data_IF_427859653861
#
_entry.id   IF_427859653861
#
_cell.length_a   1.000
_cell.length_b   1.000
_cell.length_c   1.000
_cell.angle_alpha   90.00
_cell.angle_beta   90.00
_cell.angle_gamma   90.00
#
_symmetry.space_group_name_H-M   'P 1'
#
loop_
_entity.id
_entity.type
_entity.pdbx_description
1 polymer ?
#
# COMPACT_ATOMS: atom_id res chain seq x y z
N UNK A 1 6.94 0.48 -26.08
CA UNK A 1 6.50 -0.85 -25.12
C UNK A 1 7.62 0.58 -23.75
N UNK A 2 8.40 1.31 -23.96
CA UNK A 2 8.97 1.64 -22.53
C UNK A 2 8.35 3.13 -22.38
N UNK A 3 7.47 3.40 -23.42
CA UNK A 3 7.06 5.10 -23.23
C UNK A 3 5.41 4.42 -22.51
N UNK A 4 4.89 3.18 -22.77
CA UNK A 4 3.97 2.53 -21.90
C UNK A 4 4.34 2.24 -20.66
N UNK A 5 4.84 2.12 -20.39
CA UNK A 5 5.66 1.88 -19.14
C UNK A 5 5.68 2.79 -18.25
N UNK A 6 6.79 3.80 -19.05
CA UNK A 6 6.90 5.19 -18.13
C UNK A 6 5.49 5.48 -18.20
N UNK A 7 4.59 6.05 -18.71
CA UNK A 7 3.06 6.20 -18.27
C UNK A 7 2.46 5.37 -16.91
N UNK A 8 2.70 4.58 -17.38
CA UNK A 8 1.67 3.48 -16.20
C UNK A 8 2.41 3.40 -15.02
N UNK A 9 3.66 3.77 -14.57
CA UNK A 9 4.50 4.42 -13.88
C UNK A 9 3.59 5.54 -13.24
N UNK A 10 4.20 6.58 -14.12
CA UNK A 10 3.54 8.25 -13.46
C UNK A 10 2.32 8.27 -13.38
N UNK A 11 1.77 7.25 -13.69
CA UNK A 11 -0.12 6.98 -13.46
C UNK A 11 0.13 6.54 -11.66
N UNK A 12 0.60 5.38 -11.36
CA UNK A 12 0.75 4.50 -10.27
C UNK A 12 1.31 6.03 -9.15
N UNK A 13 2.23 6.88 -9.32
CA UNK A 13 2.66 7.79 -8.57
C UNK A 13 1.10 8.40 -7.82
N UNK A 14 0.80 9.42 -8.14
CA UNK A 14 -0.76 10.12 -7.83
C UNK A 14 -1.55 9.33 -7.30
N UNK A 15 -2.14 8.00 -7.87
CA UNK A 15 -2.66 7.20 -7.04
C UNK A 15 -2.46 6.43 -5.79
N UNK A 16 -0.96 6.49 -5.57
CA UNK A 16 -0.42 6.02 -3.86
C UNK A 16 -0.24 7.40 -3.40
N UNK A 17 -0.20 8.33 -3.71
CA UNK A 17 -0.14 9.63 -3.03
C UNK A 17 -1.19 9.84 -2.50
N UNK A 18 -2.75 9.73 -3.45
CA UNK A 18 -3.75 9.56 -2.91
C UNK A 18 -4.48 9.18 -1.91
N UNK A 19 -3.88 7.22 -1.84
CA UNK A 19 -3.94 6.39 -1.25
C UNK A 19 -3.42 6.68 0.21
N UNK A 20 -1.71 7.23 0.63
CA UNK A 20 -1.41 7.33 1.67
C UNK A 20 -2.10 8.43 2.40
N UNK A 21 -2.79 9.53 1.85
CA UNK A 21 -3.61 10.88 2.14
C UNK A 21 -4.80 10.02 2.63
N UNK A 22 -5.40 9.44 2.16
CA UNK A 22 -6.62 8.73 1.89
C UNK A 22 -6.17 7.93 3.56
N UNK A 23 -5.56 7.09 3.23
CA UNK A 23 -5.13 6.36 5.08
C UNK A 23 -4.47 7.21 6.08
N UNK A 24 -4.02 7.98 5.78
CA UNK A 24 -3.42 9.27 7.13
C UNK A 24 -4.10 9.40 7.48
N UNK A 25 -5.41 9.85 6.55
CA UNK A 25 -6.79 11.04 7.76
C UNK A 25 -7.45 9.88 8.16
N UNK A 26 -7.97 8.72 7.53
CA UNK A 26 -8.30 7.62 8.09
C UNK A 26 -7.62 7.27 9.17
N UNK A 27 -6.83 7.08 9.75
CA UNK A 27 -5.75 6.83 10.85
C UNK A 27 -5.81 7.68 11.96
N UNK A 28 -6.45 9.53 11.59
CA UNK A 28 -6.22 9.93 12.72
C UNK A 28 -8.03 10.28 13.15
N UNK A 29 -8.42 9.77 12.03
CA UNK A 29 -9.93 9.76 12.50
C UNK A 29 -10.79 8.60 12.89
N UNK A 30 -9.79 7.60 13.29
CA UNK A 30 -10.22 6.64 13.76
C UNK A 30 -10.16 6.43 15.46
N UNK A 31 -11.00 6.27 16.27
CA UNK A 31 -11.23 6.79 17.79
C UNK A 31 -9.68 5.77 18.75
N UNK A 32 -9.03 7.03 18.79
CA UNK A 32 -7.89 6.11 19.45
C UNK A 32 -6.18 7.08 19.16
N UNK A 33 -5.43 6.69 20.35
CA UNK A 33 -3.92 7.40 19.42
C UNK A 33 -2.66 6.14 19.61
N UNK A 34 -1.76 6.03 18.94
CA UNK A 34 -0.97 5.07 18.82
C UNK A 34 -0.04 4.83 20.21
N UNK A 35 -0.50 6.04 20.97
CA UNK A 35 0.19 5.75 22.72
C UNK A 35 -0.79 5.33 23.51
N UNK A 36 -2.31 4.83 23.13
CA UNK A 36 -3.05 4.30 24.28
C UNK A 36 -3.29 2.67 24.67
N UNK A 37 -2.53 2.52 24.97
CA UNK A 37 -2.23 1.29 26.00
C UNK A 37 -3.10 1.15 26.75
N UNK A 38 -3.57 -0.07 27.02
CA UNK A 38 -4.11 -0.57 28.40
C UNK A 38 -3.62 0.53 30.09
N UNK A 39 -2.71 0.64 29.71
CA UNK A 39 -1.72 1.24 30.71
C UNK A 39 -1.38 2.66 30.72
N UNK A 40 -2.03 3.33 31.00
CA UNK A 40 -2.35 4.97 30.49
C UNK A 40 -0.62 5.12 30.77
N UNK A 41 -0.34 6.27 29.54
CA UNK A 41 1.06 6.41 29.75
C UNK A 41 1.14 8.13 30.81
N UNK A 42 1.88 8.23 31.31
CA UNK A 42 1.79 9.08 31.77
C UNK A 42 1.78 10.70 31.37
N UNK A 43 0.81 11.97 31.52
CA UNK A 43 1.31 13.02 30.64
C UNK A 43 2.35 13.78 30.23
N UNK A 44 3.17 13.39 30.89
CA UNK A 44 4.89 13.98 30.82
C UNK A 44 5.28 13.11 29.59
N UNK A 45 5.45 11.84 29.91
CA UNK A 45 5.86 10.84 28.72
C UNK A 45 5.43 10.75 27.65
N UNK A 46 4.17 10.79 27.26
CA UNK A 46 2.50 11.14 26.36
C UNK A 46 3.11 12.39 25.59
N UNK A 47 3.26 13.67 26.21
CA UNK A 47 3.71 14.55 25.74
C UNK A 47 5.15 14.58 24.69
N UNK A 48 6.25 13.91 25.76
CA UNK A 48 7.74 13.51 24.85
C UNK A 48 7.34 12.32 23.70
N UNK A 49 6.35 11.24 24.14
CA UNK A 49 6.84 10.16 22.66
C UNK A 49 5.96 11.51 21.59
N UNK A 50 4.74 12.49 21.82
CA UNK A 50 4.58 12.98 20.56
C UNK A 50 5.20 14.30 20.09
N UNK A 51 5.77 14.25 20.70
CA UNK A 51 7.24 15.62 20.07
C UNK A 51 7.99 15.12 19.28
N UNK A 52 8.47 13.55 20.18
CA UNK A 52 9.77 13.12 19.57
C UNK A 52 9.30 12.14 18.05
N UNK A 53 7.58 12.00 17.68
CA UNK A 53 6.94 11.79 16.50
C UNK A 53 6.40 12.36 15.38
N UNK A 54 6.81 14.10 16.16
CA UNK A 54 5.86 14.77 15.30
C UNK A 54 4.00 14.96 15.62
N UNK A 55 3.83 14.19 16.31
CA UNK A 55 2.34 14.08 16.44
C UNK A 55 1.38 15.52 17.04
N UNK A 56 2.55 16.17 17.58
CA UNK A 56 1.87 17.42 18.25
C UNK A 56 2.00 18.56 17.01
N UNK A 57 2.55 18.42 15.62
CA UNK A 57 2.13 19.13 14.80
C UNK A 57 1.14 19.40 14.21
N UNK A 58 0.43 20.36 12.98
CA UNK A 58 -0.32 20.55 12.42
C UNK A 58 -0.62 19.17 11.57
N UNK A 59 -1.65 18.78 11.55
CA UNK A 59 -1.42 17.16 10.17
C UNK A 59 -1.05 17.49 8.78
N UNK A 60 -1.17 18.53 8.56
CA UNK A 60 -0.83 19.37 7.41
C UNK A 60 0.62 19.10 6.91
N UNK A 61 1.04 19.28 7.95
CA UNK A 61 2.48 19.37 8.13
C UNK A 61 3.34 17.67 8.76
N UNK A 62 2.58 16.99 9.28
CA UNK A 62 2.72 15.82 9.54
C UNK A 62 2.39 14.79 8.38
N UNK A 63 1.93 15.25 7.38
CA UNK A 63 2.03 14.33 5.94
C UNK A 63 2.92 14.64 5.32
N UNK A 64 2.91 16.51 5.23
CA UNK A 64 4.01 16.58 4.32
C UNK A 64 5.32 15.77 4.58
N UNK A 65 5.96 15.98 5.87
CA UNK A 65 7.08 15.53 6.68
C UNK A 65 7.14 13.83 6.25
N UNK A 66 6.41 13.38 6.49
CA UNK A 66 5.69 11.85 6.17
C UNK A 66 5.96 11.01 4.57
N UNK A 67 5.32 12.03 3.90
CA UNK A 67 5.50 11.76 2.37
C UNK A 67 7.14 12.27 2.08
N UNK A 68 8.01 13.14 2.27
CA UNK A 68 9.01 13.81 2.26
C UNK A 68 9.97 12.64 2.47
N UNK A 69 9.96 12.31 3.67
CA UNK A 69 11.00 11.28 3.93
C UNK A 69 10.47 9.69 3.59
N UNK A 70 9.30 9.30 2.80
CA UNK A 70 9.30 8.43 1.92
C UNK A 70 10.19 8.41 0.56
N UNK A 71 9.71 9.69 0.25
CA UNK A 71 10.33 10.18 -1.08
C UNK A 71 11.89 10.61 -1.25
N UNK A 72 12.42 10.97 -0.40
CA UNK A 72 13.56 11.11 -0.06
C UNK A 72 14.84 10.08 0.80
N UNK A 73 14.00 9.20 1.96
CA UNK A 73 14.99 7.90 2.40
C UNK A 73 14.45 6.68 2.11
N UNK A 74 12.91 6.97 1.72
CA UNK A 74 12.45 5.35 1.38
C UNK A 74 11.77 4.77 2.78
N UNK A 75 11.59 5.96 3.68
CA UNK A 75 11.35 5.56 4.95
C UNK A 75 9.78 5.63 5.55
N UNK A 76 9.23 4.54 5.43
CA UNK A 76 7.61 4.58 6.00
C UNK A 76 7.59 4.64 7.33
N UNK A 77 8.84 5.27 8.49
CA UNK A 77 8.55 5.20 9.37
C UNK A 77 8.35 3.50 10.63
N UNK A 78 8.60 4.20 12.01
CA UNK A 78 7.77 3.34 13.08
C UNK A 78 6.42 2.58 12.59
N UNK A 79 6.62 0.89 13.30
CA UNK A 79 5.12 0.58 13.20
C UNK A 79 4.46 0.96 14.46
N UNK A 80 3.51 1.41 14.09
CA UNK A 80 2.65 2.62 15.55
C UNK A 80 1.36 0.73 16.36
N UNK A 81 2.05 -0.57 15.56
CA UNK A 81 1.20 -1.47 16.25
C UNK A 81 2.46 -2.86 16.98
N UNK A 82 3.45 -2.35 16.32
CA UNK A 82 4.93 -3.38 16.26
C UNK A 82 5.58 -2.41 16.85
N UNK A 83 5.99 -2.20 18.39
CA UNK A 83 6.54 -1.49 18.89
C UNK A 83 8.01 -1.53 18.50
N UNK A 84 8.74 -2.24 18.25
CA UNK A 84 10.25 -2.70 17.53
C UNK A 84 10.40 -3.25 16.64
N UNK A 85 9.48 -2.85 15.02
CA UNK A 85 9.91 -3.10 13.95
C UNK A 85 9.21 -1.82 13.50
N UNK A 86 10.16 -1.36 12.06
CA UNK A 86 9.48 -0.31 11.28
C UNK A 86 8.43 -1.03 10.52
N UNK A 87 8.03 -0.06 9.56
CA UNK A 87 7.44 -0.98 8.76
C UNK A 87 7.92 -1.19 7.38
N UNK A 88 9.07 -0.48 7.13
CA UNK A 88 9.91 -1.06 5.70
C UNK A 88 10.31 -2.65 6.53
N UNK A 89 10.64 -2.86 7.28
CA UNK A 89 10.97 -4.29 7.85
C UNK A 89 10.08 -5.16 7.94
N UNK A 90 8.56 -4.70 7.61
CA UNK A 90 7.15 -5.42 7.21
C UNK A 90 7.22 -5.77 5.97
N UNK A 91 7.47 -4.49 5.46
CA UNK A 91 7.33 -4.57 3.66
C UNK A 91 8.41 -5.72 3.51
N UNK A 92 9.64 -5.49 3.72
CA UNK A 92 10.92 -6.16 3.27
C UNK A 92 10.56 -7.81 3.52
N UNK A 93 9.65 -7.92 4.36
CA UNK A 93 9.23 -9.37 4.99
C UNK A 93 8.03 -9.74 3.80
N UNK A 94 7.08 -8.72 3.98
CA UNK A 94 6.00 -9.17 3.05
C UNK A 94 6.09 -9.44 1.98
N UNK A 95 6.89 -8.85 1.11
CA UNK A 95 6.77 -8.60 -0.21
C UNK A 95 6.99 -9.97 -1.01
N UNK A 96 8.58 -10.17 -0.82
CA UNK A 96 9.01 -11.56 -1.77
C UNK A 96 8.01 -12.56 -1.63
N UNK A 97 7.36 -12.74 -0.38
CA UNK A 97 6.04 -13.36 0.11
C UNK A 97 4.83 -13.42 -0.96
N UNK A 98 4.36 -11.97 -0.97
CA UNK A 98 3.26 -11.45 -2.06
C UNK A 98 3.73 -11.64 -3.80
N UNK A 99 5.28 -11.30 -3.58
CA UNK A 99 5.58 -11.17 -5.12
C UNK A 99 5.56 -12.89 -5.77
N UNK A 100 5.77 -13.62 -4.65
CA UNK A 100 5.54 -15.44 -4.90
C UNK A 100 4.15 -15.90 -5.63
N UNK A 101 3.52 -15.51 -4.63
CA UNK A 101 2.05 -15.76 -5.54
C UNK A 101 1.16 -15.00 -6.13
N UNK A 102 1.65 -13.94 -6.28
CA UNK A 102 1.14 -13.13 -7.59
C UNK A 102 2.03 -13.33 -8.86
N UNK A 103 3.18 -13.50 -8.97
CA UNK A 103 4.02 -14.30 -9.71
C UNK A 103 3.44 -15.83 -10.15
N UNK A 104 2.83 -16.81 -9.30
CA UNK A 104 2.59 -17.51 -9.91
C UNK A 104 0.75 -17.19 -10.28
N UNK A 105 -0.07 -16.75 -9.67
CA UNK A 105 -1.25 -16.51 -10.39
C UNK A 105 -1.27 -15.38 -11.40
N UNK A 106 -0.46 -14.87 -11.72
CA UNK A 106 -0.37 -14.07 -13.16
C UNK A 106 -0.05 -15.31 -13.97
N UNK A 107 1.09 -16.26 -13.64
CA UNK A 107 1.17 -16.95 -14.73
C UNK A 107 -0.03 -17.67 -14.65
N UNK A 108 -0.64 -18.63 -14.26
CA UNK A 108 -1.81 -19.27 -14.40
C UNK A 108 -2.87 -18.43 -14.79
N UNK A 109 -3.41 -17.61 -14.36
CA UNK A 109 -4.17 -16.28 -14.90
C UNK A 109 -3.46 -16.00 -16.61
N UNK A 110 -2.45 -16.00 -17.05
CA UNK A 110 -2.18 -16.03 -18.35
C UNK A 110 -2.35 -17.25 -19.28
N UNK A 111 -2.18 -17.99 -18.28
CA UNK A 111 -1.96 -19.41 -19.37
C UNK A 111 -3.65 -19.54 -19.49
N UNK A 112 -4.30 -19.87 -18.77
CA UNK A 112 -5.93 -19.76 -18.46
C UNK A 112 -6.65 -18.90 -19.67
N UNK A 113 -6.02 -17.68 -19.31
CA UNK A 113 -6.87 -16.61 -20.04
C UNK A 113 -6.72 -16.38 -21.23
N UNK A 114 -5.39 -16.71 -21.95
CA UNK A 114 -5.12 -17.10 -23.31
C UNK A 114 -5.31 -17.92 -23.92
N UNK A 115 -5.76 -19.24 -23.43
CA UNK A 115 -5.93 -20.38 -23.93
C UNK A 115 -7.42 -20.48 -23.97
N UNK A 116 -8.47 -19.54 -23.29
CA UNK A 116 -9.80 -19.51 -23.19
C UNK A 116 -9.90 -18.44 -24.37
N UNK A 117 -9.04 -17.50 -24.44
CA UNK A 117 -9.01 -16.26 -25.65
C UNK A 117 -8.87 -17.12 -26.70
N UNK A 118 -7.61 -17.99 -26.78
CA UNK A 118 -7.27 -18.42 -28.35
C UNK A 118 -8.74 -19.37 -28.73
N UNK A 119 -9.40 -20.37 -27.83
CA UNK A 119 -10.79 -20.97 -28.15
C UNK A 119 -11.70 -20.15 -28.11
N UNK A 120 -12.01 -19.27 -27.85
CA UNK A 120 -13.15 -18.64 -28.09
C UNK A 120 -12.74 -17.61 -29.52
N UNK A 121 -11.59 -17.07 -29.91
CA UNK A 121 -11.88 -16.81 -30.98
C UNK A 121 -10.98 -17.69 -32.57
N UNK A 122 -11.18 -18.93 -32.25
CA UNK A 122 -11.32 -20.30 -33.18
C UNK A 122 -13.13 -20.41 -33.26
N UNK A 123 -13.72 -20.68 -32.19
CA UNK A 123 -15.40 -20.74 -31.98
C UNK A 123 -16.26 -19.75 -32.05
N UNK A 124 -15.46 -18.87 -32.94
CA UNK A 124 -16.88 -17.66 -32.93
C UNK A 124 -18.20 -18.06 -32.58
N UNK A 125 -19.06 -17.09 -32.09
CA UNK A 125 -20.41 -17.24 -31.82
C UNK A 125 -20.99 -18.39 -31.27
N UNK A 126 -19.69 -19.38 -30.30
CA UNK A 126 -20.27 -20.24 -29.53
C UNK A 126 -20.30 -19.77 -28.17
N UNK A 127 -20.96 -20.85 -27.25
CA UNK A 127 -21.06 -20.60 -25.79
C UNK A 127 -19.91 -20.20 -25.12
N UNK A 128 -18.78 -20.84 -25.50
CA UNK A 128 -17.41 -20.54 -24.91
C UNK A 128 -17.16 -19.09 -25.04
N UNK A 129 -17.41 -18.32 -25.86
CA UNK A 129 -17.12 -17.16 -26.89
C UNK A 129 -17.98 -16.47 -25.75
N UNK A 130 -19.36 -16.28 -25.51
CA UNK A 130 -19.81 -15.79 -24.93
C UNK A 130 -19.64 -15.61 -23.01
N UNK A 131 -18.97 -16.31 -22.80
CA UNK A 131 -18.90 -17.25 -21.55
C UNK A 131 -17.12 -16.56 -21.28
N UNK A 132 -16.46 -16.53 -22.12
CA UNK A 132 -15.19 -15.97 -21.98
C UNK A 132 -14.53 -14.52 -22.08
N UNK A 133 -15.73 -13.73 -22.84
CA UNK A 133 -15.93 -12.53 -23.53
C UNK A 133 -16.73 -11.46 -22.62
N UNK A 134 -17.81 -12.15 -22.13
CA UNK A 134 -18.98 -11.65 -21.37
C UNK A 134 -18.95 -11.40 -19.56
#
# INVERSE_FOLDING_TARGET
MINFVIRRIGIAIPTLLILIAISFFLMHAAPGGPFNSERGVPPEVLANLNAKYGLDQPLIVQLWNYIWDIITKFDFGPSMVFKTRTVNDIIAQGFPVTFTYGTWSFVVAVVVGVSLGVAAAVNHNSWLDYIAVG
#
